data_IF_271576788280
#
_entry.id   IF_271576788280
#
_cell.length_a   1.000
_cell.length_b   1.000
_cell.length_c   1.000
_cell.angle_alpha   90.00
_cell.angle_beta   90.00
_cell.angle_gamma   90.00
#
_symmetry.space_group_name_H-M   'P 1'
#
loop_
_entity.id
_entity.type
_entity.pdbx_description
1 polymer ?
#
# COMPACT_ATOMS: atom_id res chain seq x y z
N UNK A 1 -41.49 -25.31 8.85
CA UNK A 1 -39.72 -24.87 8.78
C UNK A 1 -39.52 -24.16 7.49
N UNK A 2 -40.54 -24.32 6.39
CA UNK A 2 -39.76 -23.41 4.99
C UNK A 2 -39.46 -21.91 4.96
N UNK A 3 -40.76 -21.39 5.60
CA UNK A 3 -40.08 -19.78 6.07
C UNK A 3 -39.09 -19.51 6.87
N UNK A 4 -38.71 -20.59 7.55
CA UNK A 4 -37.41 -20.19 8.37
C UNK A 4 -35.95 -20.32 7.77
N UNK A 5 -36.21 -21.52 6.70
CA UNK A 5 -35.61 -21.66 5.63
C UNK A 5 -35.37 -20.31 5.05
N UNK A 6 -35.97 -20.01 3.97
CA UNK A 6 -36.41 -19.35 3.13
C UNK A 6 -35.86 -18.12 3.71
N UNK A 7 -36.20 -16.99 4.87
CA UNK A 7 -35.50 -15.87 5.74
C UNK A 7 -33.89 -16.27 6.09
N UNK A 8 -33.31 -17.72 6.38
CA UNK A 8 -31.85 -17.78 6.61
C UNK A 8 -31.06 -17.47 5.05
N UNK A 9 -32.29 -18.30 4.07
CA UNK A 9 -31.07 -18.19 2.70
C UNK A 9 -31.15 -16.71 1.94
N UNK A 10 -32.25 -15.46 2.29
CA UNK A 10 -32.25 -14.47 2.12
C UNK A 10 -30.91 -13.80 2.90
N UNK A 11 -30.95 -13.89 4.34
CA UNK A 11 -29.62 -13.26 4.94
C UNK A 11 -28.36 -13.52 4.27
N UNK A 12 -28.58 -14.91 4.07
CA UNK A 12 -26.99 -15.06 3.23
C UNK A 12 -26.65 -14.61 1.73
N UNK A 13 -27.50 -14.44 1.21
CA UNK A 13 -27.83 -13.67 0.29
C UNK A 13 -27.10 -12.38 0.69
N UNK A 14 -28.13 -11.46 1.48
CA UNK A 14 -27.58 -10.49 1.66
C UNK A 14 -26.30 -9.73 2.32
N UNK A 15 -25.72 -11.13 3.10
CA UNK A 15 -24.37 -11.74 3.36
C UNK A 15 -23.43 -11.33 2.36
N UNK A 16 -23.42 -12.15 1.03
CA UNK A 16 -22.81 -12.57 0.14
C UNK A 16 -22.58 -11.14 -1.15
N UNK A 17 -24.04 -10.32 -0.74
CA UNK A 17 -24.12 -9.06 -2.15
C UNK A 17 -23.40 -7.98 -0.82
N UNK A 18 -23.12 -8.05 0.51
CA UNK A 18 -22.30 -7.28 1.27
C UNK A 18 -21.09 -7.57 0.76
N UNK A 19 -20.73 -8.73 0.98
CA UNK A 19 -19.14 -9.05 0.49
C UNK A 19 -18.33 -8.66 -0.82
N UNK A 20 -19.46 -9.11 -1.73
CA UNK A 20 -19.34 -9.06 -2.79
C UNK A 20 -18.77 -6.91 -3.66
N UNK A 21 -19.93 -6.20 -2.67
CA UNK A 21 -19.55 -4.69 -2.88
C UNK A 21 -18.52 -4.42 -2.08
N UNK A 22 -18.11 -5.32 -0.93
CA UNK A 22 -16.86 -4.72 -0.43
C UNK A 22 -15.82 -5.06 -1.34
N UNK A 23 -15.52 -6.15 -1.72
CA UNK A 23 -14.34 -7.00 -3.31
C UNK A 23 -14.81 -6.09 -3.88
N UNK A 24 -15.37 -5.29 -4.62
CA UNK A 24 -15.39 -5.03 -5.75
C UNK A 24 -15.21 -3.14 -5.33
N UNK A 25 -15.15 -2.90 -3.84
CA UNK A 25 -14.53 -1.60 -3.64
C UNK A 25 -13.00 -1.20 -3.83
N UNK A 26 -12.76 -2.68 -3.50
CA UNK A 26 -11.13 -3.20 -2.84
C UNK A 26 -10.49 -3.58 -4.66
N UNK A 27 -11.30 -3.73 -5.28
CA UNK A 27 -10.18 -3.96 -6.45
C UNK A 27 -10.22 -2.63 -7.16
N UNK A 28 -11.35 -1.57 -6.73
CA UNK A 28 -11.17 -0.48 -7.80
C UNK A 28 -10.36 0.22 -6.91
N UNK A 29 -10.42 0.11 -5.88
CA UNK A 29 -8.95 0.83 -5.13
C UNK A 29 -7.64 0.72 -5.34
N UNK A 30 -7.35 -0.57 -5.84
CA UNK A 30 -5.76 -1.37 -6.00
C UNK A 30 -6.04 -1.15 -7.68
N UNK A 31 -7.39 -0.94 -8.53
CA UNK A 31 -7.04 -0.70 -9.72
C UNK A 31 -6.08 0.99 -10.11
N UNK A 32 -7.14 2.19 -9.16
CA UNK A 32 -6.18 3.47 -9.35
C UNK A 32 -4.75 2.89 -9.08
N UNK A 33 -4.45 2.67 -7.72
CA UNK A 33 -3.10 2.67 -7.46
C UNK A 33 -2.29 1.95 -8.30
N UNK A 34 -2.46 0.70 -9.11
CA UNK A 34 -1.84 0.18 -10.13
C UNK A 34 -1.25 0.82 -11.41
N UNK A 35 -2.55 1.09 -11.54
CA UNK A 35 -2.19 2.71 -12.54
C UNK A 35 -1.51 3.99 -11.76
N UNK A 36 -1.44 4.46 -10.66
CA UNK A 36 -0.58 5.01 -10.58
C UNK A 36 0.74 4.71 -10.59
N UNK A 37 0.92 3.55 -10.54
CA UNK A 37 2.52 3.09 -9.93
C UNK A 37 2.73 3.09 -11.39
N UNK A 38 2.24 2.17 -12.64
CA UNK A 38 2.46 2.26 -14.10
C UNK A 38 2.60 3.49 -14.36
N UNK A 39 2.04 4.56 -14.19
CA UNK A 39 2.05 6.14 -14.35
C UNK A 39 3.73 6.41 -13.69
N UNK A 40 3.88 6.27 -12.52
CA UNK A 40 5.14 6.58 -12.51
C UNK A 40 6.75 6.14 -12.71
N UNK A 41 5.81 4.41 -13.12
CA UNK A 41 7.13 3.69 -13.87
C UNK A 41 7.72 4.38 -15.35
N UNK A 42 6.27 4.74 -16.27
CA UNK A 42 5.99 5.56 -17.26
C UNK A 42 6.78 7.26 -17.34
N UNK A 43 6.32 7.60 -16.25
CA UNK A 43 6.96 9.72 -16.39
C UNK A 43 8.02 9.76 -15.66
N UNK A 44 8.14 8.78 -14.74
CA UNK A 44 9.61 8.96 -13.85
C UNK A 44 8.70 9.77 -12.04
N UNK A 45 8.94 9.67 -11.37
CA UNK A 45 9.14 10.49 -9.67
C UNK A 45 9.43 11.91 -10.30
N UNK A 46 7.99 12.99 -9.67
CA UNK A 46 7.95 14.25 -9.95
C UNK A 46 8.33 15.07 -8.77
N UNK A 47 7.59 14.57 -7.65
CA UNK A 47 7.51 15.26 -6.16
C UNK A 47 7.62 14.43 -5.36
N UNK A 48 7.66 14.87 -4.20
CA UNK A 48 8.09 13.83 -2.54
C UNK A 48 6.82 13.26 -2.60
N UNK A 49 5.39 13.52 -3.32
CA UNK A 49 4.48 12.68 -2.19
C UNK A 49 4.64 11.46 -3.56
N UNK A 50 4.61 11.80 -4.37
CA UNK A 50 4.70 10.90 -5.54
C UNK A 50 6.19 9.63 -5.18
N UNK A 51 7.26 10.25 -4.91
CA UNK A 51 8.15 9.21 -4.19
C UNK A 51 7.86 8.45 -3.12
N UNK A 52 7.23 9.49 -1.88
CA UNK A 52 6.95 8.60 -0.41
C UNK A 52 5.41 7.51 -1.34
N UNK A 53 4.94 7.48 -2.15
CA UNK A 53 3.85 6.62 -2.39
C UNK A 53 4.43 5.62 -3.19
N UNK A 54 5.22 5.53 -3.94
CA UNK A 54 5.88 4.53 -4.68
C UNK A 54 6.96 3.45 -3.50
N UNK A 55 7.54 4.05 -2.89
CA UNK A 55 8.25 4.02 -1.49
C UNK A 55 7.63 2.84 -0.81
N UNK A 56 6.24 3.32 -0.66
CA UNK A 56 5.35 3.02 0.28
C UNK A 56 4.19 1.42 0.27
N UNK A 57 4.01 1.71 -1.27
CA UNK A 57 3.32 0.95 -2.16
C UNK A 57 4.88 -0.13 -2.35
N UNK A 58 6.16 -0.04 -2.64
CA UNK A 58 6.94 -1.00 -2.61
C UNK A 58 7.41 -1.42 -1.25
N UNK A 59 7.13 -1.31 -0.56
CA UNK A 59 7.17 -1.82 1.21
C UNK A 59 6.16 -2.82 0.72
N UNK A 60 4.75 -2.54 1.07
CA UNK A 60 3.49 -3.29 0.60
C UNK A 60 3.39 -4.52 0.21
N UNK A 61 4.26 -3.93 -1.36
CA UNK A 61 4.53 -5.43 -2.44
C UNK A 61 5.83 -6.55 -1.89
N UNK A 62 6.30 -5.86 -1.57
CA UNK A 62 7.90 -6.75 -0.62
C UNK A 62 7.20 -7.64 0.82
N UNK A 63 6.10 -6.82 1.55
CA UNK A 63 5.69 -7.99 2.07
C UNK A 63 4.68 -9.02 1.59
N UNK A 64 4.16 -8.47 0.74
CA UNK A 64 3.31 -9.43 0.40
C UNK A 64 3.97 -10.80 -0.41
N UNK A 65 5.35 -10.42 -1.11
CA UNK A 65 6.47 -11.31 -1.80
C UNK A 65 6.91 -12.08 -0.66
N UNK A 66 6.96 -11.47 0.60
CA UNK A 66 7.49 -12.44 1.85
C UNK A 66 6.52 -13.61 1.69
N UNK A 67 5.10 -13.00 1.89
CA UNK A 67 4.10 -14.01 2.68
C UNK A 67 4.17 -15.21 1.54
N UNK A 68 4.21 -15.20 0.05
CA UNK A 68 4.16 -15.40 -1.22
C UNK A 68 5.23 -16.73 -1.16
N UNK A 69 6.48 -16.51 -0.42
CA UNK A 69 7.58 -16.95 -0.36
C UNK A 69 7.88 -17.84 0.89
N UNK A 70 7.03 -17.76 1.82
CA UNK A 70 6.77 -18.66 2.96
C UNK A 70 5.82 -19.60 2.38
N UNK A 71 4.41 -19.10 2.04
CA UNK A 71 3.65 -20.69 1.26
C UNK A 71 4.21 -21.29 0.20
N UNK A 72 5.11 -20.78 -0.69
CA UNK A 72 6.03 -21.60 -1.32
C UNK A 72 7.48 -22.04 -1.42
N UNK A 73 7.46 -22.01 0.02
CA UNK A 73 8.83 -22.60 0.80
C UNK A 73 10.01 -22.02 -0.21
N UNK A 74 9.94 -20.94 -0.92
CA UNK A 74 11.01 -20.30 -1.57
C UNK A 74 11.85 -19.65 -0.77
N UNK A 75 12.80 -19.39 -0.16
CA UNK A 75 13.77 -19.35 1.04
C UNK A 75 14.62 -17.75 -0.09
N UNK A 76 14.90 -18.03 -1.19
CA UNK A 76 15.91 -17.05 -1.86
C UNK A 76 14.65 -15.96 -2.31
N UNK A 77 13.30 -15.87 -2.17
CA UNK A 77 12.38 -15.03 -2.65
C UNK A 77 12.48 -14.32 -1.03
N UNK A 78 12.38 -15.00 0.09
CA UNK A 78 12.12 -14.57 1.52
C UNK A 78 13.42 -13.49 1.68
N UNK A 79 14.50 -13.89 1.55
CA UNK A 79 15.89 -13.22 1.49
C UNK A 79 15.39 -11.69 1.18
N UNK A 80 15.49 -12.07 -0.61
CA UNK A 80 15.05 -10.86 -1.10
C UNK A 80 14.19 -9.75 -0.64
N UNK A 81 13.38 -10.17 -0.48
CA UNK A 81 11.72 -9.36 -0.61
C UNK A 81 11.91 -8.81 1.20
N UNK A 82 12.60 -9.81 2.37
CA UNK A 82 12.78 -8.91 3.42
C UNK A 82 14.09 -8.00 3.18
N UNK A 83 15.13 -8.21 2.69
CA UNK A 83 16.21 -7.08 2.20
C UNK A 83 15.53 -5.74 1.91
N UNK A 84 14.67 -5.80 0.31
CA UNK A 84 14.27 -4.72 -0.50
C UNK A 84 12.95 -4.30 0.92
N UNK A 85 12.21 -4.52 2.07
CA UNK A 85 11.40 -4.32 2.41
C UNK A 85 12.30 -3.19 3.94
N UNK A 86 13.71 -3.63 4.22
CA UNK A 86 14.05 -3.05 4.98
C UNK A 86 15.19 -1.69 4.60
N UNK A 87 15.11 -1.72 3.48
CA UNK A 87 16.20 -1.18 2.35
C UNK A 87 15.44 0.39 2.17
N UNK A 88 13.73 -0.15 1.53
CA UNK A 88 12.90 1.34 1.35
C UNK A 88 12.63 1.48 2.58
N UNK A 89 12.50 0.59 3.82
CA UNK A 89 11.80 1.35 5.53
C UNK A 89 12.87 2.87 5.85
N UNK A 90 14.22 1.92 5.26
CA UNK A 90 15.33 2.99 5.75
C UNK A 90 15.54 4.49 4.94
N UNK A 91 15.26 4.12 3.76
CA UNK A 91 15.35 5.24 2.75
C UNK A 91 14.03 5.87 3.06
N UNK A 92 12.55 5.38 3.19
CA UNK A 92 11.48 6.53 3.70
C UNK A 92 11.74 7.45 4.98
N UNK A 93 12.54 6.49 5.88
CA UNK A 93 12.54 7.63 7.29
C UNK A 93 13.39 8.64 7.01
N UNK A 94 14.80 8.08 6.23
CA UNK A 94 15.59 9.18 5.87
C UNK A 94 14.75 10.56 5.01
N UNK A 95 13.97 10.11 4.10
CA UNK A 95 13.53 10.74 3.36
C UNK A 95 12.59 11.86 4.21
N UNK A 96 11.92 11.58 5.52
CA UNK A 96 11.38 12.08 5.99
C UNK A 96 11.85 13.23 6.87
N UNK A 97 13.16 12.61 7.66
CA UNK A 97 13.28 13.05 8.34
C UNK A 97 13.99 14.14 7.45
N UNK A 98 14.49 14.25 6.68
CA UNK A 98 14.90 15.43 5.77
C UNK A 98 14.34 16.55 5.58
N UNK A 99 12.57 16.02 5.54
CA UNK A 99 11.62 17.59 5.18
C UNK A 99 11.75 17.56 6.22
N UNK A 100 11.46 17.12 8.01
CA UNK A 100 11.29 17.95 8.75
C UNK A 100 12.40 18.86 9.41
N UNK A 101 13.89 18.55 9.16
CA UNK A 101 15.07 19.45 9.09
C UNK A 101 14.69 20.86 8.04
N UNK A 102 14.13 20.52 6.55
CA UNK A 102 14.01 21.45 5.87
C UNK A 102 13.20 22.81 6.40
N UNK A 103 11.60 22.16 7.38
CA UNK A 103 10.73 22.81 7.71
C UNK A 103 11.53 23.92 8.92
N UNK A 104 12.16 23.09 9.59
CA UNK A 104 12.80 23.73 10.66
C UNK A 104 13.74 24.64 10.10
N UNK A 105 14.31 24.62 9.10
CA UNK A 105 15.23 25.50 9.12
C UNK A 105 14.48 26.92 7.77
N UNK A 106 13.77 26.41 7.30
CA UNK A 106 12.65 28.14 6.53
C UNK A 106 12.11 28.34 7.56
N UNK A 107 10.75 28.08 8.86
CA UNK A 107 10.68 28.53 10.27
C UNK A 107 11.59 29.84 10.77
N UNK A 108 13.00 28.93 11.07
CA UNK A 108 13.64 29.56 11.52
C UNK A 108 14.53 30.91 10.70
N UNK A 109 14.25 31.06 9.19
CA UNK A 109 14.86 31.62 8.38
C UNK A 109 13.83 33.11 8.17
N UNK A 110 12.81 32.82 8.39
CA UNK A 110 11.71 33.89 8.87
C UNK A 110 11.59 34.91 10.03
N UNK A 111 12.03 34.96 10.79
CA UNK A 111 12.11 35.58 11.52
C UNK A 111 13.56 37.45 11.42
N UNK A 112 13.52 37.58 10.29
CA UNK A 112 14.07 38.87 10.81
C UNK A 112 13.68 39.61 9.13
N UNK A 113 12.36 40.16 9.73
CA UNK A 113 12.68 41.80 9.29
C UNK A 113 11.07 42.25 9.63
#
# INVERSE_FOLDING_TARGET
MKKKMEKRILSDLEKMNVERKRAWKEYEKNYVKQRELDRLMDEGIKNFDELVFYIRETIKAANNLNLAARNSDNKLLYVESTAVRREFKILLNLILVGEEKEEEEKEDGMEVR
#
